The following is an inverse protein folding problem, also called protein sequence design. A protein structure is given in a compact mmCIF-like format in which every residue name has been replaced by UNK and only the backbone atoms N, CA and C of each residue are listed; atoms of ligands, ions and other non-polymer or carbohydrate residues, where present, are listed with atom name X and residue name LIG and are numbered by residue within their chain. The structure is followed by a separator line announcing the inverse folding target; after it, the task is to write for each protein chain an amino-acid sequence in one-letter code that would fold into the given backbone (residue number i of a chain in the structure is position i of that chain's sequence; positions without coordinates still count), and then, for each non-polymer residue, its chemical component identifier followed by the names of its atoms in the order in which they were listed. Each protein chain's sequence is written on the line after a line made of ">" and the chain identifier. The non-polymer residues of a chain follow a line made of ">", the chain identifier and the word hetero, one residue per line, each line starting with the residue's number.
data_IF_090812505678
#
_entry.id   IF_090812505678
#
_cell.length_a   1.000
_cell.length_b   1.000
_cell.length_c   1.000
_cell.angle_alpha   90.00
_cell.angle_beta   90.00
_cell.angle_gamma   90.00
#
_symmetry.space_group_name_H-M   'P 1'
#
loop_
_entity.id
_entity.type
_entity.pdbx_description
1 polymer ?
#
# COMPACT_ATOMS: atom_id res chain seq x y z
N UNK A 1 16.25 -9.89 -5.34
CA UNK A 1 15.38 -9.71 -3.99
C UNK A 1 15.37 -8.11 -4.10
N UNK A 2 14.06 -8.28 -4.67
CA UNK A 2 12.88 -6.36 -4.25
C UNK A 2 12.78 -6.48 -2.68
N UNK A 3 11.71 -7.67 -2.31
CA UNK A 3 11.45 -7.69 -0.97
C UNK A 3 11.92 -6.71 -0.10
N UNK A 4 13.37 -6.07 0.14
CA UNK A 4 13.56 -5.36 1.17
C UNK A 4 12.75 -3.88 1.46
N UNK A 5 12.92 -3.45 0.26
CA UNK A 5 12.71 -2.00 -0.17
C UNK A 5 11.14 -1.05 0.24
N UNK A 6 10.12 -1.98 0.05
CA UNK A 6 8.94 -2.00 0.47
C UNK A 6 8.87 -1.87 2.10
N UNK A 7 9.77 -3.11 3.01
CA UNK A 7 9.19 -2.65 4.15
C UNK A 7 9.96 -1.68 4.63
N UNK A 8 10.86 -0.99 4.77
CA UNK A 8 11.60 0.18 4.66
C UNK A 8 10.89 0.98 4.38
N UNK A 9 10.02 1.47 3.10
CA UNK A 9 9.34 2.91 2.65
C UNK A 9 7.86 2.69 3.21
N UNK A 10 7.16 1.77 3.87
CA UNK A 10 5.95 1.91 4.00
C UNK A 10 6.12 1.21 5.44
N UNK A 11 6.95 0.20 5.96
CA UNK A 11 6.33 -0.11 7.24
C UNK A 11 6.79 1.12 8.34
N UNK A 12 7.26 2.15 8.29
CA UNK A 12 6.81 3.51 9.43
C UNK A 12 5.81 4.31 8.93
N UNK A 13 4.83 4.43 7.92
CA UNK A 13 4.17 4.78 7.72
C UNK A 13 3.09 5.50 8.71
N UNK A 14 3.02 6.57 9.26
CA UNK A 14 2.11 6.85 10.54
C UNK A 14 0.68 7.64 10.06
N UNK A 15 -0.41 6.59 9.65
CA UNK A 15 -1.05 7.17 8.86
C UNK A 15 -2.27 7.21 9.96
N UNK A 16 -2.04 7.86 11.55
CA UNK A 16 -3.08 8.04 12.03
C UNK A 16 -3.75 6.84 12.63
N UNK A 17 -3.58 5.61 12.19
CA UNK A 17 -4.57 3.84 11.89
C UNK A 17 -3.63 3.12 12.07
N UNK A 18 -3.65 2.60 12.76
CA UNK A 18 -2.48 1.39 12.54
C UNK A 18 -3.34 0.24 10.75
N UNK A 19 -4.19 0.11 10.88
CA UNK A 19 -5.01 -0.81 10.44
C UNK A 19 -4.55 0.05 8.42
N UNK A 20 -4.81 1.04 8.64
CA UNK A 20 -4.13 2.06 7.33
C UNK A 20 -2.47 1.80 6.86
N UNK A 21 -1.52 2.07 8.09
CA UNK A 21 -0.32 1.79 8.06
C UNK A 21 0.08 0.46 7.42
N UNK A 22 -0.44 -0.73 8.15
CA UNK A 22 -0.70 -2.20 7.73
C UNK A 22 -1.37 -2.54 5.94
N UNK A 23 -2.34 -1.55 5.68
CA UNK A 23 -2.47 -1.45 4.02
C UNK A 23 -1.22 -1.00 3.79
N UNK A 24 -0.83 0.32 3.85
CA UNK A 24 -0.02 0.47 3.02
C UNK A 24 1.06 -0.45 2.71
N UNK A 25 1.57 -0.77 3.81
CA UNK A 25 2.80 -1.76 3.83
C UNK A 25 2.80 -3.29 2.97
N UNK A 26 1.24 -3.78 2.63
CA UNK A 26 0.70 -4.56 2.06
C UNK A 26 0.33 -4.63 0.76
N UNK A 27 0.16 -3.09 0.17
CA UNK A 27 0.14 -2.22 -1.12
C UNK A 27 1.23 -2.35 -1.82
N UNK A 28 2.43 -1.93 -0.97
CA UNK A 28 3.69 -1.55 -1.38
C UNK A 28 4.40 -2.67 -1.61
N UNK A 29 4.20 -4.28 -0.73
CA UNK A 29 4.82 -4.93 -1.09
C UNK A 29 4.12 -5.71 -2.12
N UNK A 30 2.93 -5.74 -2.55
CA UNK A 30 2.41 -6.16 -3.84
C UNK A 30 2.94 -5.30 -5.00
N UNK A 31 3.27 -4.24 -5.06
CA UNK A 31 3.29 -3.44 -6.28
C UNK A 31 4.89 -3.47 -6.40
N UNK A 32 5.61 -4.24 -5.21
CA UNK A 32 7.33 -3.89 -5.17
C UNK A 32 7.47 -5.59 -6.22
N UNK A 33 6.81 -6.59 -6.10
CA UNK A 33 6.54 -7.79 -6.45
C UNK A 33 6.11 -7.63 -7.90
N UNK A 34 5.25 -6.76 -8.25
CA UNK A 34 4.53 -7.07 -9.70
C UNK A 34 5.34 -5.44 -10.33
N UNK A 35 6.19 -5.17 -10.39
CA UNK A 35 6.39 -3.71 -11.19
C UNK A 35 6.52 -3.79 -12.49
N UNK A 36 5.82 -2.70 -12.85
CA UNK A 36 5.69 -2.54 -14.22
C UNK A 36 4.69 -3.16 -15.15
N UNK A 37 3.66 -4.13 -13.94
CA UNK A 37 2.68 -4.74 -14.31
C UNK A 37 0.98 -4.06 -14.25
N UNK A 38 0.39 -4.20 -14.65
CA UNK A 38 -1.26 -3.86 -14.06
C UNK A 38 -1.67 -3.92 -12.86
N UNK A 39 -2.09 -3.48 -12.27
CA UNK A 39 -2.51 -3.55 -10.60
C UNK A 39 -3.74 -4.91 -10.45
N UNK A 40 -4.33 -4.97 -11.53
CA UNK A 40 -5.71 -5.89 -11.89
C UNK A 40 -4.40 -7.55 -11.77
N UNK A 41 -3.17 -7.50 -12.19
CA UNK A 41 -2.06 -8.42 -11.56
C UNK A 41 -1.41 -8.58 -10.72
N UNK A 42 -1.25 -7.08 -9.77
CA UNK A 42 -0.83 -6.98 -8.33
C UNK A 42 -1.46 -7.75 -7.21
N UNK A 43 -2.70 -7.76 -7.38
CA UNK A 43 -3.87 -7.74 -6.75
C UNK A 43 -4.93 -9.21 -7.00
N UNK A 44 -5.32 -10.11 -6.30
CA UNK A 44 -5.72 -11.49 -7.03
C UNK A 44 -7.13 -11.14 -6.97
N UNK A 45 -7.54 -10.29 -5.90
CA UNK A 45 -9.10 -10.17 -5.68
C UNK A 45 -9.54 -8.91 -6.14
N UNK A 46 -10.87 -8.93 -6.70
CA UNK A 46 -11.24 -7.37 -7.35
C UNK A 46 -11.46 -6.76 -5.62
N UNK A 47 -11.66 -7.53 -4.69
CA UNK A 47 -11.92 -6.59 -3.13
C UNK A 47 -10.67 -5.83 -2.52
N UNK A 48 -9.36 -6.44 -2.64
CA UNK A 48 -7.76 -5.86 -2.60
C UNK A 48 -7.83 -4.96 -3.75
N UNK A 49 -8.09 -5.09 -5.10
CA UNK A 49 -7.96 -4.30 -5.85
C UNK A 49 -8.96 -3.27 -5.59
N UNK A 50 -9.75 -3.15 -5.58
CA UNK A 50 -11.15 -2.26 -4.68
C UNK A 50 -10.13 -1.48 -3.75
N UNK A 51 -9.75 -2.25 -2.71
CA UNK A 51 -9.11 -1.24 -1.73
C UNK A 51 -7.70 -0.25 -1.63
N UNK A 52 -7.32 -0.98 -2.74
CA UNK A 52 -5.50 -0.25 -3.15
C UNK A 52 -6.05 1.07 -4.02
N UNK A 53 -7.35 0.95 -4.86
CA UNK A 53 -7.85 1.89 -5.15
C UNK A 53 -8.31 3.39 -4.39
N UNK A 54 -9.08 2.98 -3.37
CA UNK A 54 -9.86 3.45 -2.17
C UNK A 54 -8.56 3.99 -1.40
N UNK A 55 -7.14 3.40 -1.20
CA UNK A 55 -6.36 3.82 -0.32
C UNK A 55 -5.84 5.07 -1.15
N UNK A 56 -5.56 5.07 -2.51
CA UNK A 56 -5.00 6.07 -2.86
C UNK A 56 -5.71 7.22 -3.27
N UNK A 57 -6.97 7.08 -2.98
CA UNK A 57 -7.81 8.38 -2.95
C UNK A 57 -8.41 8.74 -1.54
N UNK A 58 -7.71 8.12 -0.66
CA UNK A 58 -8.02 8.72 0.29
C UNK A 58 -6.93 9.71 0.89
N UNK A 59 -8.10 11.05 1.38
CA UNK A 59 -7.16 12.28 1.46
C UNK A 59 -6.08 12.12 2.88
N UNK A 60 -4.99 12.08 2.35
CA UNK A 60 -3.88 11.93 3.37
C UNK A 60 -3.91 13.33 4.72
N UNK A 61 -4.72 13.12 5.43
CA UNK A 61 -5.41 14.33 6.53
C UNK A 61 -3.41 13.67 7.62
N UNK A 62 -2.41 14.69 7.10
CA UNK A 62 -1.57 15.29 7.86
C UNK A 62 -1.98 15.98 8.90
N UNK A 63 -1.83 15.31 10.19
CA UNK A 63 -2.24 16.00 11.52
C UNK A 63 -0.81 16.70 11.42
N UNK A 64 -1.09 18.00 11.11
CA UNK A 64 0.06 18.89 11.39
C UNK A 64 0.31 18.99 12.72
N UNK A 65 1.33 18.49 13.32
CA UNK A 65 1.63 19.18 14.97
C UNK A 65 2.63 20.02 14.81
#
# INVERSE_FOLDING_TARGET
>A
MVAARYSENFGHCELGDQRLSRRALSIGQALSEHVGQALSMAFETAKDLKRAYEFSLMPIRVSSH
#
